data_IF_631280655732
#
_entry.id   IF_631280655732
#
_cell.length_a   1.000
_cell.length_b   1.000
_cell.length_c   1.000
_cell.angle_alpha   90.00
_cell.angle_beta   90.00
_cell.angle_gamma   90.00
#
_symmetry.space_group_name_H-M   'P 1'
#
loop_
_entity.id
_entity.type
_entity.pdbx_description
1 polymer ?
#
# COMPACT_ATOMS: atom_id res chain seq x y z
N UNK A 1 -4.09 -1.64 12.15
CA UNK A 1 -2.71 -0.92 12.42
C UNK A 1 -3.47 0.68 11.81
N UNK A 2 -3.93 0.95 10.45
CA UNK A 2 -4.15 1.79 10.22
C UNK A 2 -5.40 3.68 10.79
N UNK A 3 -6.33 2.52 11.48
CA UNK A 3 -7.31 2.99 12.18
C UNK A 3 -7.13 3.58 12.85
N UNK A 4 -5.92 3.23 13.62
CA UNK A 4 -5.52 3.79 15.32
C UNK A 4 -4.30 4.41 14.98
N UNK A 5 -3.56 4.51 13.89
CA UNK A 5 -2.52 5.38 13.83
C UNK A 5 -2.48 6.78 13.76
N UNK A 6 -3.85 6.85 13.14
CA UNK A 6 -4.08 8.79 12.95
C UNK A 6 -4.65 9.03 13.90
N UNK A 7 -5.74 9.27 14.96
CA UNK A 7 -5.83 8.97 16.00
C UNK A 7 -4.80 9.33 17.42
N UNK A 8 -4.07 8.19 17.61
CA UNK A 8 -2.37 8.26 17.73
C UNK A 8 -1.51 9.69 17.36
N UNK A 9 -1.51 9.66 15.87
CA UNK A 9 -0.82 10.54 15.49
C UNK A 9 -1.01 12.31 15.68
N UNK A 10 -2.21 12.19 15.81
CA UNK A 10 -3.13 13.86 16.22
C UNK A 10 -2.52 13.59 17.85
N UNK A 11 -2.66 12.56 18.85
CA UNK A 11 -2.65 12.79 20.41
C UNK A 11 -1.47 13.05 20.63
N UNK A 12 -0.35 12.47 19.98
CA UNK A 12 1.24 12.60 19.66
C UNK A 12 1.62 14.10 19.94
N UNK A 13 0.95 14.56 18.59
CA UNK A 13 1.04 16.28 17.80
C UNK A 13 0.33 17.14 18.60
N UNK A 14 -0.52 16.87 19.72
CA UNK A 14 -1.52 17.96 20.53
C UNK A 14 -0.37 18.35 21.99
N UNK A 15 0.35 17.20 22.16
CA UNK A 15 0.50 17.03 23.60
C UNK A 15 1.78 17.16 23.89
N UNK A 16 2.78 17.33 22.54
CA UNK A 16 3.99 17.35 22.91
C UNK A 16 4.33 18.59 21.84
N UNK A 17 4.77 19.54 22.61
CA UNK A 17 5.70 20.31 21.88
C UNK A 17 7.06 20.21 21.58
N UNK A 18 7.92 20.32 20.18
CA UNK A 18 8.89 20.23 19.96
C UNK A 18 9.32 18.66 19.29
N UNK A 19 7.93 17.74 19.09
CA UNK A 19 7.64 16.35 18.54
C UNK A 19 7.25 16.80 17.34
N UNK A 20 7.16 16.41 16.68
CA UNK A 20 6.29 16.89 14.73
C UNK A 20 6.45 14.95 13.90
N UNK A 21 5.53 14.10 14.73
CA UNK A 21 4.76 12.92 14.18
C UNK A 21 4.08 12.98 12.95
N UNK A 22 4.76 12.71 11.40
CA UNK A 22 4.50 12.59 10.46
C UNK A 22 4.01 11.02 9.96
N UNK A 23 2.74 10.76 9.69
CA UNK A 23 2.50 9.59 9.11
C UNK A 23 2.65 9.95 7.86
N UNK A 24 3.21 8.57 7.41
CA UNK A 24 3.03 8.56 5.39
C UNK A 24 2.61 7.26 5.82
N UNK A 25 0.80 7.55 4.94
CA UNK A 25 0.25 6.00 4.62
C UNK A 25 0.08 5.76 3.10
N UNK A 26 1.30 5.18 2.61
CA UNK A 26 1.69 4.61 1.01
C UNK A 26 0.62 4.24 0.20
N UNK A 27 -0.87 3.66 1.21
CA UNK A 27 -1.76 3.35 0.25
C UNK A 27 -2.60 4.61 -0.35
N UNK A 28 -2.09 6.03 0.05
CA UNK A 28 -2.68 7.16 -0.62
C UNK A 28 -1.80 7.59 -1.52
N UNK A 29 -0.91 6.85 -2.19
CA UNK A 29 -0.10 7.15 -3.33
C UNK A 29 -0.42 6.09 -4.47
N UNK A 30 -1.64 4.91 -3.99
CA UNK A 30 -1.90 3.98 -5.40
C UNK A 30 -2.38 4.94 -6.56
N UNK A 31 -3.53 5.84 -6.20
CA UNK A 31 -3.70 6.61 -7.15
C UNK A 31 -2.39 7.00 -8.73
N UNK A 32 -1.45 7.35 -7.80
CA UNK A 32 -0.22 7.78 -8.69
C UNK A 32 -0.23 6.83 -9.57
N UNK A 33 0.28 5.63 -8.95
CA UNK A 33 0.70 4.44 -9.64
C UNK A 33 -0.29 3.96 -10.61
N UNK A 34 -1.56 3.78 -10.35
CA UNK A 34 -2.71 3.61 -11.15
C UNK A 34 -2.50 4.57 -12.51
N UNK A 35 -2.58 5.72 -12.48
CA UNK A 35 -2.55 6.79 -13.17
C UNK A 35 -1.69 6.62 -14.43
N UNK A 36 -0.01 5.91 -13.97
CA UNK A 36 0.59 5.99 -14.70
C UNK A 36 0.76 4.17 -15.60
N UNK A 37 -0.10 3.90 -15.25
CA UNK A 37 -0.46 2.19 -16.07
C UNK A 37 0.49 1.40 -15.11
N UNK A 38 0.98 1.36 -14.22
CA UNK A 38 2.11 0.39 -14.07
C UNK A 38 1.47 -0.68 -13.26
N UNK A 39 -0.06 -1.00 -13.37
CA UNK A 39 -0.78 -1.79 -12.48
C UNK A 39 -1.23 -2.39 -14.07
N UNK A 40 -1.96 -3.76 -14.03
CA UNK A 40 -2.54 -4.03 -15.38
C UNK A 40 -4.00 -4.50 -14.57
N UNK A 41 -4.12 -4.97 -13.18
CA UNK A 41 -5.19 -5.17 -12.87
C UNK A 41 -5.82 -4.24 -12.05
N UNK A 42 -6.75 -3.92 -11.61
CA UNK A 42 -7.83 -2.48 -10.99
C UNK A 42 -8.01 -3.26 -9.77
N UNK A 43 -8.66 -4.44 -9.42
CA UNK A 43 -9.15 -4.80 -8.02
C UNK A 43 -8.41 -5.79 -7.25
N UNK A 44 -7.02 -4.97 -7.28
CA UNK A 44 -5.79 -5.48 -6.31
C UNK A 44 -6.11 -4.82 -4.67
N UNK A 45 -6.17 -6.20 -3.77
CA UNK A 45 -6.15 -5.62 -2.55
C UNK A 45 -5.48 -6.34 -1.71
N UNK A 46 -5.14 -7.53 -1.81
CA UNK A 46 -4.25 -8.45 -0.71
C UNK A 46 -3.32 -9.58 -1.50
N UNK A 47 -2.03 -9.44 -1.10
CA UNK A 47 -1.05 -10.35 -1.49
C UNK A 47 -1.13 -10.17 -3.34
N UNK A 48 -1.49 -8.85 -3.94
CA UNK A 48 -1.59 -9.04 -5.00
C UNK A 48 -1.03 -8.58 -5.85
N UNK A 49 -0.94 -7.83 -7.36
CA UNK A 49 0.34 -7.77 -8.62
C UNK A 49 0.94 -6.32 -8.21
N UNK A 50 0.48 -5.99 -7.07
CA UNK A 50 1.17 -4.79 -6.44
C UNK A 50 2.35 -4.81 -5.40
N UNK A 51 1.80 -5.74 -4.56
CA UNK A 51 2.75 -6.07 -3.32
C UNK A 51 3.84 -7.45 -4.05
N UNK A 52 3.65 -8.12 -4.47
CA UNK A 52 3.98 -9.24 -5.26
C UNK A 52 5.46 -8.48 -5.96
N UNK A 53 4.72 -7.47 -7.00
CA UNK A 53 6.06 -6.83 -7.73
C UNK A 53 6.74 -5.83 -6.92
N UNK A 54 6.76 -5.37 -5.59
CA UNK A 54 7.80 -5.13 -5.03
C UNK A 54 8.42 -5.72 -4.41
N UNK A 55 7.90 -7.29 -3.61
CA UNK A 55 8.66 -8.01 -3.39
C UNK A 55 9.69 -8.86 -4.47
N UNK A 56 9.49 -8.67 -5.69
CA UNK A 56 10.10 -9.35 -6.22
C UNK A 56 11.39 -8.50 -6.53
N UNK A 57 11.16 -6.89 -6.81
CA UNK A 57 12.09 -5.88 -7.05
C UNK A 57 13.18 -6.07 -5.72
N UNK A 58 12.43 -6.20 -4.30
CA UNK A 58 13.18 -5.54 -3.27
C UNK A 58 14.51 -6.87 -2.97
N UNK A 59 13.12 -7.68 -3.57
CA UNK A 59 13.59 -9.32 -2.08
C UNK A 59 13.58 -10.54 -3.59
N UNK A 60 13.73 -10.64 -4.63
CA UNK A 60 13.08 -11.55 -5.27
C UNK A 60 13.71 -12.80 -5.02
N UNK A 61 14.83 -13.24 -4.49
CA UNK A 61 15.03 -14.68 -3.82
C UNK A 61 13.63 -15.22 -2.71
N UNK A 62 13.03 -14.46 -1.85
CA UNK A 62 12.22 -14.74 -0.84
C UNK A 62 10.86 -14.79 -1.78
N UNK A 63 10.73 -14.47 -3.05
CA UNK A 63 9.21 -14.66 -3.42
C UNK A 63 9.64 -16.06 -3.87
N UNK A 64 8.14 -16.66 -3.76
CA UNK A 64 8.10 -18.22 -4.10
C UNK A 64 7.54 -18.24 -5.30
N UNK A 65 7.81 -17.97 -6.32
CA UNK A 65 7.14 -17.75 -7.63
C UNK A 65 6.33 -18.89 -8.08
N UNK A 66 6.73 -20.19 -7.90
CA UNK A 66 5.86 -21.74 -8.14
C UNK A 66 4.57 -21.79 -7.29
N UNK A 67 4.53 -20.83 -6.05
CA UNK A 67 3.39 -20.54 -5.67
C UNK A 67 2.35 -19.42 -5.88
N UNK A 68 3.23 -18.50 -6.71
CA UNK A 68 1.89 -17.62 -7.31
C UNK A 68 0.46 -17.95 -7.59
N UNK A 69 -0.38 -17.32 -6.86
CA UNK A 69 -2.07 -18.04 -7.63
C UNK A 69 -2.71 -17.03 -7.35
N UNK A 70 -3.97 -16.61 -8.46
CA UNK A 70 -4.57 -15.56 -8.29
C UNK A 70 -5.94 -15.96 -7.39
N UNK A 71 -6.28 -14.91 -7.32
CA UNK A 71 -7.96 -15.04 -6.44
C UNK A 71 -8.27 -13.75 -6.55
N UNK A 72 -9.89 -13.63 -6.72
CA UNK A 72 -10.54 -12.31 -6.88
C UNK A 72 -11.53 -12.91 -6.48
N UNK A 73 -11.97 -12.78 -5.09
CA UNK A 73 -13.24 -12.90 -4.59
C UNK A 73 -14.01 -12.36 -4.90
N UNK A 74 -15.80 -12.79 -5.50
CA UNK A 74 -16.94 -11.86 -6.08
C UNK A 74 -17.86 -11.06 -4.97
N UNK A 75 -17.14 -10.77 -3.89
CA UNK A 75 -17.97 -9.88 -2.89
C UNK A 75 -17.20 -8.43 -3.08
N UNK A 76 -18.02 -7.41 -2.72
CA UNK A 76 -17.89 -6.02 -3.00
C UNK A 76 -16.90 -6.26 -1.82
N UNK A 77 -15.38 -5.23 -1.72
CA UNK A 77 -14.33 -4.87 -0.86
C UNK A 77 -15.05 -4.04 0.25
N UNK A 78 -16.35 -3.55 0.90
CA UNK A 78 -16.58 -2.80 1.68
C UNK A 78 -17.52 -4.00 2.27
N UNK A 79 -17.86 -5.53 2.00
CA UNK A 79 -18.41 -6.54 2.86
C UNK A 79 -16.90 -6.92 3.83
N UNK A 80 -16.00 -6.64 3.56
CA UNK A 80 -14.92 -6.97 4.91
C UNK A 80 -15.16 -6.19 6.79
N UNK A 81 -15.89 -5.41 6.57
CA UNK A 81 -16.50 -4.68 7.50
C UNK A 81 -17.60 -6.33 7.98
N UNK A 82 -17.97 -6.92 7.33
CA UNK A 82 -18.68 -8.14 8.06
C UNK A 82 -17.98 -9.55 8.22
N UNK A 83 -17.02 -9.62 7.25
CA UNK A 83 -15.94 -10.54 7.12
C UNK A 83 -15.03 -10.72 7.28
N UNK A 84 -13.85 -11.27 6.78
CA UNK A 84 -12.29 -11.42 6.35
C UNK A 84 -12.49 -11.93 4.89
N UNK A 85 -10.98 -11.66 4.79
CA UNK A 85 -10.21 -12.40 3.73
C UNK A 85 -10.19 -13.80 3.87
N UNK A 86 -9.81 -15.06 5.06
CA UNK A 86 -9.46 -16.00 4.95
C UNK A 86 -11.30 -16.60 4.96
N UNK A 87 -12.21 -16.52 4.82
CA UNK A 87 -13.37 -16.43 4.59
C UNK A 87 -14.18 -16.82 3.08
N UNK A 88 -13.47 -15.34 2.31
CA UNK A 88 -13.71 -15.33 0.73
C UNK A 88 -12.84 -15.04 0.32
N UNK A 89 -11.36 -16.02 0.52
CA UNK A 89 -10.29 -16.14 -0.62
C UNK A 89 -9.80 -17.50 -0.15
N UNK A 90 -9.67 -18.40 -0.62
CA UNK A 90 -8.99 -19.57 -1.09
C UNK A 90 -7.85 -20.11 -0.34
N UNK A 91 -7.29 -19.44 -0.77
CA UNK A 91 -5.68 -19.06 -0.55
C UNK A 91 -5.42 -17.35 0.14
N UNK A 92 -5.91 -16.88 0.78
CA UNK A 92 -5.49 -15.43 1.24
C UNK A 92 -5.81 -14.25 0.46
N UNK A 93 -5.01 -14.48 -1.19
CA UNK A 93 -5.21 -13.68 -2.36
C UNK A 93 -6.21 -12.88 -2.42
N UNK A 94 -6.28 -11.51 -2.15
CA UNK A 94 -7.52 -10.74 -3.20
C UNK A 94 -6.71 -9.53 -4.71
N UNK A 95 -6.60 -10.53 -5.23
CA UNK A 95 -5.92 -9.62 -6.82
C UNK A 95 -5.15 -10.54 -8.05
N UNK A 96 -4.42 -10.25 -8.74
CA UNK A 96 -3.78 -11.07 -9.52
C UNK A 96 -2.07 -10.84 -9.52
N UNK A 97 -1.76 -11.44 -8.54
CA UNK A 97 -0.06 -11.76 -8.67
C UNK A 97 0.26 -12.31 -9.26
N UNK A 98 0.03 -13.08 -9.90
CA UNK A 98 0.47 -13.45 -12.14
C UNK A 98 0.81 -12.53 -12.28
N UNK A 99 0.73 -11.41 -12.63
CA UNK A 99 0.88 -10.24 -13.32
C UNK A 99 2.05 -9.34 -13.03
N UNK A 100 2.49 -9.68 -11.36
CA UNK A 100 3.76 -9.09 -10.72
C UNK A 100 4.88 -9.42 -11.59
N UNK A 101 5.66 -8.29 -11.41
CA UNK A 101 7.40 -8.28 -12.25
C UNK A 101 7.99 -7.31 -11.40
N UNK A 102 9.57 -7.91 -11.35
CA UNK A 102 10.75 -6.57 -10.79
C UNK A 102 10.48 -5.43 -11.20
N UNK A 103 10.23 -4.97 -12.59
CA UNK A 103 10.35 -4.21 -13.63
C UNK A 103 9.09 -3.18 -12.61
N UNK A 104 7.94 -3.53 -12.97
CA UNK A 104 6.98 -3.04 -11.95
C UNK A 104 6.93 -2.69 -10.55
N UNK A 105 8.07 -3.65 -9.99
CA UNK A 105 8.31 -3.51 -8.60
C UNK A 105 9.75 -2.15 -8.33
N UNK A 106 9.95 -1.70 -9.05
CA UNK A 106 11.06 -1.03 -9.12
C UNK A 106 10.23 0.46 -9.67
N UNK A 107 9.34 0.68 -10.43
CA UNK A 107 8.40 1.60 -10.76
C UNK A 107 7.60 2.17 -9.63
N UNK A 108 7.14 0.99 -9.18
CA UNK A 108 6.24 1.47 -7.71
C UNK A 108 6.66 2.03 -6.57
N UNK A 109 8.32 1.34 -6.85
CA UNK A 109 9.05 1.65 -5.16
C UNK A 109 9.32 3.19 -5.74
N UNK A 110 9.75 3.72 -6.99
CA UNK A 110 10.12 5.04 -7.31
C UNK A 110 8.97 5.67 -6.88
N UNK A 111 7.87 5.71 -7.34
CA UNK A 111 6.90 6.49 -6.80
C UNK A 111 6.37 6.74 -5.52
N UNK A 112 6.12 5.41 -4.61
CA UNK A 112 6.28 5.61 -3.40
C UNK A 112 7.64 6.21 -2.32
N UNK A 113 8.49 6.19 -3.13
CA UNK A 113 9.87 6.86 -2.47
C UNK A 113 9.20 8.39 -2.98
N UNK A 114 9.26 8.76 -3.94
CA UNK A 114 9.11 10.26 -4.76
C UNK A 114 7.97 10.70 -3.96
N UNK A 115 6.72 10.39 -4.11
CA UNK A 115 5.63 10.93 -3.23
C UNK A 115 5.15 10.57 -1.97
N UNK A 116 6.42 9.87 -0.72
CA UNK A 116 6.58 10.03 0.42
C UNK A 116 7.40 11.38 0.66
N UNK A 117 8.68 11.48 0.13
CA UNK A 117 9.25 12.92 0.28
C UNK A 117 8.64 13.66 -0.05
N UNK A 118 7.75 14.03 -1.15
CA UNK A 118 6.99 14.95 -1.66
C UNK A 118 5.90 15.79 0.00
N UNK A 119 5.45 14.20 -0.40
CA UNK A 119 4.83 14.75 1.16
C UNK A 119 5.38 15.20 2.67
N UNK A 120 5.55 14.44 2.87
CA UNK A 120 6.87 14.69 4.26
C UNK A 120 7.26 16.69 4.18
N UNK A 121 7.88 16.84 2.79
CA UNK A 121 8.24 18.20 2.52
C UNK A 121 7.31 19.32 2.91
N UNK A 122 6.07 18.69 2.31
CA UNK A 122 4.98 19.69 2.47
C UNK A 122 4.31 19.75 3.85
N UNK A 123 4.14 18.40 4.21
CA UNK A 123 3.67 18.44 5.63
C UNK A 123 4.44 19.76 6.61
N UNK A 124 5.96 19.75 6.07
CA UNK A 124 6.67 20.61 7.10
C UNK A 124 6.54 22.03 7.00
N UNK A 125 6.70 22.19 5.17
CA UNK A 125 6.34 23.41 5.04
C UNK A 125 5.22 24.13 5.76
N UNK A 126 4.09 23.39 5.85
CA UNK A 126 2.73 23.92 5.81
C UNK A 126 2.54 24.37 7.34
N UNK A 127 2.78 22.96 8.54
CA UNK A 127 3.07 23.17 9.71
C UNK A 127 3.69 24.04 10.15
N UNK A 128 4.90 24.30 9.87
CA UNK A 128 5.54 25.77 10.10
C UNK A 128 5.16 26.89 10.36
N UNK A 129 3.50 27.20 9.48
CA UNK A 129 3.47 28.16 9.69
C UNK A 129 2.42 28.86 10.33
N UNK A 130 2.06 27.52 11.54
CA UNK A 130 1.75 27.53 12.75
C UNK A 130 1.84 27.13 13.56
#
# INVERSE_FOLDING_TARGET
GIFISGPATREINSDNEGIKLIRVDILNFLPHIIKEGVLEFDNNLHACEYETSLMMHLYNDLVRKEKIEDCVPEIPRDYLNYTSIPKVSKNGVWGKPSLANAEKGERIFEILVNKSVEYINDVNRIIEKY
#
